data_IF_650871721836
#
_entry.id   IF_650871721836
#
_cell.length_a   1.000
_cell.length_b   1.000
_cell.length_c   1.000
_cell.angle_alpha   90.00
_cell.angle_beta   90.00
_cell.angle_gamma   90.00
#
_symmetry.space_group_name_H-M   'P 1'
#
loop_
_entity.id
_entity.type
_entity.pdbx_description
1 polymer ?
#
# COMPACT_ATOMS: atom_id res chain seq x y z
N UNK A 1 -1.70 -21.29 -9.63
CA UNK A 1 -0.79 -21.57 -8.95
C UNK A 1 0.72 -21.69 -9.87
N UNK A 2 0.70 -21.96 -10.78
CA UNK A 2 2.39 -21.75 -11.47
C UNK A 2 2.81 -20.32 -10.76
N UNK A 3 2.39 -19.32 -10.81
CA UNK A 3 2.81 -17.77 -10.86
C UNK A 3 3.02 -17.22 -9.45
N UNK A 4 2.76 -18.34 -8.45
CA UNK A 4 2.35 -18.17 -6.73
C UNK A 4 4.09 -18.89 -6.96
N UNK A 5 4.25 -20.44 -7.19
CA UNK A 5 5.50 -20.85 -7.17
C UNK A 5 6.48 -20.11 -7.63
N UNK A 6 6.77 -19.54 -8.81
CA UNK A 6 7.68 -18.44 -9.49
C UNK A 6 7.47 -17.02 -8.52
N UNK A 7 7.13 -16.93 -7.78
CA UNK A 7 6.85 -15.62 -7.32
C UNK A 7 7.63 -16.38 -6.13
N UNK A 8 7.16 -17.23 -5.72
CA UNK A 8 7.90 -17.90 -4.68
C UNK A 8 9.33 -18.11 -4.38
N UNK A 9 9.60 -18.39 -5.56
CA UNK A 9 11.19 -18.84 -5.99
C UNK A 9 11.77 -17.50 -6.32
N UNK A 10 11.63 -16.47 -6.70
CA UNK A 10 11.85 -15.00 -6.82
C UNK A 10 12.51 -14.81 -5.83
N UNK A 11 11.66 -14.84 -4.72
CA UNK A 11 11.68 -14.17 -3.29
C UNK A 11 12.62 -14.85 -2.81
N UNK A 12 12.51 -16.18 -2.40
CA UNK A 12 13.90 -16.89 -1.83
C UNK A 12 15.22 -16.56 -2.94
N UNK A 13 14.70 -16.48 -3.45
CA UNK A 13 16.18 -15.94 -4.35
C UNK A 13 16.78 -14.73 -4.09
N UNK A 14 15.69 -13.23 -4.45
CA UNK A 14 16.51 -11.94 -3.91
C UNK A 14 16.59 -12.35 -2.12
N UNK A 15 15.79 -12.55 -1.70
CA UNK A 15 16.30 -12.88 0.05
C UNK A 15 17.71 -13.71 0.22
N UNK A 16 18.06 -14.74 -0.72
CA UNK A 16 19.00 -15.17 0.00
C UNK A 16 20.53 -14.39 -1.02
N UNK A 17 20.10 -13.37 -1.86
CA UNK A 17 21.14 -12.59 -2.04
C UNK A 17 21.46 -11.14 -1.16
N UNK A 18 20.11 -11.15 0.01
CA UNK A 18 21.04 -10.12 0.67
C UNK A 18 20.22 -8.87 0.60
N UNK A 19 19.45 -9.17 -0.57
CA UNK A 19 18.45 -7.45 -0.99
C UNK A 19 17.78 -7.06 -0.15
N UNK A 20 17.70 -5.58 0.38
CA UNK A 20 16.65 -5.23 1.77
C UNK A 20 15.27 -5.10 1.09
N UNK A 21 14.40 -6.06 1.82
CA UNK A 21 13.16 -6.43 1.07
C UNK A 21 12.86 -7.25 0.18
N UNK A 22 13.72 -8.43 -0.13
CA UNK A 22 14.55 -8.96 -1.41
C UNK A 22 13.34 -10.24 -1.54
N UNK A 23 12.69 -10.33 -0.51
CA UNK A 23 11.68 -11.26 -0.58
C UNK A 23 10.38 -11.17 -1.36
N UNK A 24 9.87 -9.72 -0.69
CA UNK A 24 8.80 -8.82 -1.51
C UNK A 24 8.88 -8.65 -2.99
N UNK A 25 10.35 -8.13 -3.17
CA UNK A 25 10.69 -7.30 -4.46
C UNK A 25 10.74 -8.50 -5.66
N UNK A 26 11.27 -9.69 -5.31
CA UNK A 26 11.70 -11.11 -6.03
C UNK A 26 10.14 -11.72 -6.33
N UNK A 27 9.28 -11.57 -5.01
CA UNK A 27 7.89 -12.38 -5.72
C UNK A 27 7.67 -11.35 -7.00
N UNK A 28 7.64 -10.26 -6.56
CA UNK A 28 7.27 -9.12 -7.63
C UNK A 28 7.77 -9.32 -9.15
N UNK A 29 8.69 -9.30 -9.05
CA UNK A 29 9.64 -9.16 -10.28
C UNK A 29 9.39 -10.67 -10.97
N UNK A 30 9.68 -11.54 -10.16
CA UNK A 30 9.59 -12.68 -11.22
C UNK A 30 8.01 -13.26 -11.97
N UNK A 31 6.85 -12.80 -11.09
CA UNK A 31 5.62 -12.81 -11.21
C UNK A 31 5.38 -12.16 -12.29
N UNK A 32 5.97 -11.07 -12.43
CA UNK A 32 5.62 -10.10 -13.22
C UNK A 32 6.45 -10.27 -14.30
N UNK A 33 7.38 -10.92 -14.59
CA UNK A 33 8.46 -11.23 -15.79
C UNK A 33 7.67 -12.40 -16.63
N UNK A 34 7.25 -13.66 -15.45
CA UNK A 34 6.84 -14.63 -16.05
C UNK A 34 5.35 -14.07 -16.92
N UNK A 35 4.36 -13.77 -16.19
CA UNK A 35 3.38 -12.69 -17.02
C UNK A 35 3.43 -11.84 -18.21
N UNK A 36 4.53 -11.46 -17.87
CA UNK A 36 5.40 -10.76 -19.99
C UNK A 36 5.58 -11.83 -20.48
N UNK A 37 6.28 -12.77 -20.35
CA UNK A 37 6.91 -13.99 -20.91
C UNK A 37 5.82 -14.56 -21.87
N UNK A 38 4.98 -15.17 -20.61
CA UNK A 38 4.10 -16.67 -20.80
C UNK A 38 2.84 -15.38 -21.59
N UNK A 39 2.38 -14.79 -21.59
CA UNK A 39 1.39 -14.08 -22.00
C UNK A 39 0.31 -14.17 -21.66
N UNK A 40 0.00 -15.04 -20.49
CA UNK A 40 -0.74 -15.55 -19.65
C UNK A 40 -1.79 -14.80 -19.55
N UNK A 41 -3.26 -14.94 -19.83
CA UNK A 41 -4.63 -13.97 -19.62
C UNK A 41 -4.82 -14.46 -18.26
N UNK A 42 -4.20 -15.39 -17.45
CA UNK A 42 -4.82 -15.97 -16.33
C UNK A 42 -3.94 -14.83 -15.27
N UNK A 43 -5.10 -13.85 -15.12
CA UNK A 43 -4.67 -12.92 -14.17
C UNK A 43 -4.70 -13.44 -12.63
N UNK A 44 -4.01 -13.59 -11.50
CA UNK A 44 -4.23 -13.88 -10.39
C UNK A 44 -5.71 -13.14 -9.51
N UNK A 45 -6.80 -13.78 -9.46
CA UNK A 45 -7.81 -13.54 -9.32
C UNK A 45 -7.69 -12.62 -7.87
N UNK A 46 -8.63 -11.96 -7.41
CA UNK A 46 -8.61 -10.36 -7.04
C UNK A 46 -8.41 -11.25 -5.69
N UNK A 47 -8.95 -12.76 -5.18
CA UNK A 47 -9.15 -13.37 -3.83
C UNK A 47 -7.62 -12.87 -3.41
N UNK A 48 -6.66 -13.39 -3.67
CA UNK A 48 -5.41 -13.90 -3.93
C UNK A 48 -4.97 -12.49 -2.74
N UNK A 49 -5.45 -11.01 -3.56
CA UNK A 49 -4.69 -9.90 -2.92
C UNK A 49 -5.83 -9.54 -1.64
N UNK A 50 -6.79 -10.08 -1.72
CA UNK A 50 -7.80 -9.60 -0.37
C UNK A 50 -7.63 -10.59 0.48
N UNK A 51 -7.08 -11.88 0.04
CA UNK A 51 -6.81 -12.42 1.35
C UNK A 51 -5.52 -11.95 1.82
N UNK A 52 -4.24 -11.91 1.17
CA UNK A 52 -3.13 -10.61 1.50
C UNK A 52 -3.56 -9.39 2.52
N UNK A 53 -4.17 -8.84 1.73
CA UNK A 53 -4.74 -7.64 2.49
C UNK A 53 -5.47 -8.09 4.46
N UNK A 54 -6.07 -9.37 4.10
CA UNK A 54 -6.90 -9.67 5.69
C UNK A 54 -6.35 -9.79 6.43
N UNK A 55 -4.91 -10.51 5.96
CA UNK A 55 -4.11 -11.60 6.89
C UNK A 55 -3.15 -10.29 7.39
N UNK A 56 -2.82 -9.41 6.75
CA UNK A 56 -2.10 -8.29 6.96
C UNK A 56 -2.59 -7.74 7.81
N UNK A 57 -3.88 -7.13 7.60
CA UNK A 57 -4.95 -5.95 8.47
C UNK A 57 -4.31 -6.79 9.63
N UNK A 58 -4.81 -8.00 10.12
CA UNK A 58 -4.59 -9.16 11.37
C UNK A 58 -3.50 -9.25 12.12
N UNK A 59 -2.83 -9.24 11.18
CA UNK A 59 -1.37 -9.20 11.63
C UNK A 59 -1.13 -7.52 12.48
N UNK A 60 -1.70 -6.40 12.13
CA UNK A 60 -1.17 -5.40 12.11
C UNK A 60 -2.00 -5.09 13.52
N UNK A 61 -3.47 -5.40 13.10
CA UNK A 61 -4.06 -5.36 14.35
C UNK A 61 -3.95 -6.72 15.76
N UNK A 62 -3.27 -7.62 15.52
CA UNK A 62 -3.01 -8.30 16.63
C UNK A 62 -1.57 -8.10 17.25
N UNK A 63 -1.17 -6.93 16.62
CA UNK A 63 0.45 -6.59 17.58
C UNK A 63 -0.49 -4.87 17.75
N UNK A 64 -0.84 -4.70 18.06
CA UNK A 64 -1.62 -3.21 18.86
C UNK A 64 -1.18 -2.88 20.42
N UNK A 65 -0.78 -2.54 20.76
CA UNK A 65 -0.44 -1.68 22.40
C UNK A 65 -1.24 -0.15 22.63
N UNK A 66 -1.43 -0.26 23.65
CA UNK A 66 -1.88 0.91 24.33
C UNK A 66 -1.02 2.39 23.66
N UNK A 67 0.50 2.07 23.63
CA UNK A 67 1.31 3.49 23.46
C UNK A 67 1.15 3.68 22.00
N UNK A 68 1.13 2.38 21.00
CA UNK A 68 0.73 2.97 19.55
C UNK A 68 -0.53 3.88 19.38
N UNK A 69 -1.20 3.76 20.28
CA UNK A 69 -2.67 4.19 19.99
C UNK A 69 -2.50 6.46 20.18
N UNK A 70 -1.55 6.20 21.28
CA UNK A 70 -0.95 7.80 22.02
C UNK A 70 -0.29 8.28 21.14
N UNK A 71 1.01 7.62 20.36
CA UNK A 71 1.39 7.93 19.15
C UNK A 71 1.06 8.49 17.83
N UNK A 72 -0.14 7.52 17.55
CA UNK A 72 -0.74 8.00 16.55
C UNK A 72 -2.07 9.09 17.34
N UNK A 73 -2.77 9.51 18.19
CA UNK A 73 -3.07 10.26 18.55
C UNK A 73 -2.10 12.03 18.17
N UNK A 74 -0.75 11.65 18.67
CA UNK A 74 0.16 12.92 18.05
C UNK A 74 0.79 13.28 17.11
N UNK A 75 0.10 12.31 15.90
CA UNK A 75 0.92 12.41 14.58
C UNK A 75 -0.32 12.57 14.14
N UNK A 76 -1.76 12.60 14.95
CA UNK A 76 -2.86 12.58 13.93
C UNK A 76 -3.02 14.13 13.05
N UNK A 77 -2.62 15.04 13.50
CA UNK A 77 -2.06 16.83 13.26
C UNK A 77 -1.22 16.92 12.20
N UNK A 78 0.06 16.63 12.35
CA UNK A 78 1.09 15.80 10.96
C UNK A 78 0.35 15.36 10.35
N UNK A 79 -0.19 14.26 10.04
CA UNK A 79 -0.62 13.45 8.81
C UNK A 79 -1.80 14.62 8.35
N UNK A 80 -2.76 14.86 8.87
CA UNK A 80 -3.77 15.55 8.13
C UNK A 80 -3.22 16.81 7.20
N UNK A 81 -2.40 17.58 7.86
CA UNK A 81 -1.39 18.36 7.00
C UNK A 81 -0.59 17.72 6.16
N UNK A 82 0.00 16.26 5.61
CA UNK A 82 0.98 15.88 5.04
C UNK A 82 -0.47 15.73 3.76
N UNK A 83 -1.60 14.98 4.21
CA UNK A 83 -2.78 14.86 3.61
C UNK A 83 -3.06 15.93 2.41
N UNK A 84 -3.32 16.76 2.98
CA UNK A 84 -3.80 18.18 2.56
C UNK A 84 -2.57 18.60 1.72
N UNK A 85 -1.02 18.51 1.65
CA UNK A 85 -0.09 18.98 0.98
C UNK A 85 0.12 17.84 -0.03
N UNK A 86 0.19 16.49 -0.23
CA UNK A 86 -0.05 15.49 -0.44
C UNK A 86 -1.52 15.40 -1.82
N UNK A 87 -2.58 15.87 -1.20
CA UNK A 87 -3.22 15.58 -2.59
C UNK A 87 -3.68 16.88 -3.07
N UNK A 88 -3.36 18.17 -2.44
CA UNK A 88 -2.84 19.48 -3.26
C UNK A 88 -2.10 19.18 -4.13
N UNK A 89 -0.58 19.13 -3.64
CA UNK A 89 -0.16 18.30 -5.33
C UNK A 89 -0.33 17.91 -5.98
N UNK A 90 -0.49 16.62 -6.27
CA UNK A 90 -1.42 15.27 -6.92
C UNK A 90 -2.39 16.38 -7.71
N UNK A 91 -3.15 17.04 -7.67
CA UNK A 91 -4.39 17.77 -7.60
C UNK A 91 -3.45 18.64 -8.83
N UNK A 92 -1.90 19.65 -8.37
CA UNK A 92 -1.35 20.92 -9.40
C UNK A 92 -0.82 19.89 -10.43
N UNK A 93 -0.36 18.63 -9.97
CA UNK A 93 0.27 17.92 -11.10
C UNK A 93 -0.46 16.70 -11.86
N UNK A 94 -1.72 16.68 -11.72
CA UNK A 94 -2.30 16.12 -12.68
C UNK A 94 -2.98 17.18 -13.36
N UNK A 95 -2.78 18.46 -13.11
CA UNK A 95 -3.50 19.31 -13.92
C UNK A 95 -2.34 19.68 -14.91
N UNK A 96 -0.72 19.28 -14.60
CA UNK A 96 0.23 19.73 -15.23
C UNK A 96 0.12 18.40 -16.04
N UNK A 97 0.22 16.97 -15.97
CA UNK A 97 -0.03 15.75 -16.58
C UNK A 97 -0.71 16.23 -17.65
N UNK A 98 -2.22 16.75 -17.70
CA UNK A 98 -3.52 17.04 -19.00
C UNK A 98 -2.55 18.04 -19.79
N UNK A 99 -1.92 19.05 -19.44
CA UNK A 99 -1.14 19.65 -20.44
C UNK A 99 0.28 19.24 -21.11
N UNK A 100 0.66 18.44 -21.00
CA UNK A 100 1.89 17.34 -21.32
C UNK A 100 1.97 16.01 -22.14
N UNK A 101 0.26 15.70 -21.64
CA UNK A 101 -0.25 14.32 -22.42
C UNK A 101 -1.27 14.75 -22.99
N UNK A 102 -2.15 13.85 -23.97
CA UNK A 102 -3.57 14.25 -24.84
C UNK A 102 -4.38 13.43 -23.79
N UNK A 103 -3.83 13.34 -22.78
CA UNK A 103 -5.10 12.59 -21.68
C UNK A 103 -6.18 14.16 -21.31
N UNK A 104 -7.60 13.91 -21.24
CA UNK A 104 -8.46 15.15 -20.55
C UNK A 104 -7.61 15.33 -19.25
N UNK A 105 -8.26 16.35 -18.65
CA UNK A 105 -8.30 16.76 -17.16
C UNK A 105 -8.66 15.98 -15.99
N UNK A 106 -9.17 15.74 -16.02
CA UNK A 106 -10.27 14.40 -14.84
C UNK A 106 -9.52 13.82 -14.85
N UNK A 107 -8.80 12.42 -15.75
CA UNK A 107 -8.58 11.74 -16.09
C UNK A 107 -6.46 11.55 -14.93
N UNK A 108 -5.99 12.41 -16.00
CA UNK A 108 -5.16 13.54 -15.95
C UNK A 108 -4.96 13.88 -14.26
N UNK A 109 -6.01 14.11 -13.54
CA UNK A 109 -6.00 14.75 -12.07
C UNK A 109 -6.38 13.31 -11.25
N UNK A 110 -7.09 12.46 -11.78
CA UNK A 110 -6.96 11.13 -11.09
C UNK A 110 -5.94 9.99 -10.87
N UNK A 111 -5.27 9.85 -11.98
CA UNK A 111 -4.27 9.38 -12.52
C UNK A 111 -3.06 9.90 -11.12
N UNK A 112 -2.93 11.19 -10.99
CA UNK A 112 -2.09 11.82 -9.88
C UNK A 112 -2.79 12.21 -8.70
N UNK A 113 -3.40 12.03 -8.38
CA UNK A 113 -3.70 12.01 -7.20
C UNK A 113 -3.11 10.80 -6.03
N UNK A 114 -3.00 11.05 -4.73
CA UNK A 114 -1.49 10.28 -3.70
C UNK A 114 -3.33 9.06 -3.32
N UNK A 115 -4.08 8.00 -3.95
CA UNK A 115 -5.10 7.62 -3.48
C UNK A 115 -5.15 6.41 -3.63
N UNK A 116 -5.50 5.05 -3.34
CA UNK A 116 -5.57 3.84 -3.19
C UNK A 116 -5.96 3.72 -4.86
N UNK A 117 -5.79 2.41 -5.08
CA UNK A 117 -5.88 2.52 -6.16
C UNK A 117 -7.77 2.02 -6.58
N UNK A 118 -8.38 0.98 -5.87
CA UNK A 118 -9.85 0.60 -5.86
C UNK A 118 -10.54 2.14 -5.66
N UNK A 119 -10.05 3.24 -5.20
CA UNK A 119 -11.25 4.89 -4.80
C UNK A 119 -11.10 4.90 -6.47
N UNK A 120 -9.48 4.98 -6.55
CA UNK A 120 -9.37 6.29 -7.93
C UNK A 120 -10.03 5.28 -9.32
N UNK A 121 -10.20 4.37 -9.19
CA UNK A 121 -10.58 3.57 -10.71
C UNK A 121 -12.32 3.94 -10.39
N UNK A 122 -12.45 3.44 -9.23
CA UNK A 122 -14.00 3.46 -8.53
C UNK A 122 -14.46 4.72 -9.53
N UNK A 123 -14.18 5.86 -8.50
CA UNK A 123 -13.92 7.25 -8.78
C UNK A 123 -13.95 7.71 -10.62
N UNK A 124 -13.22 7.08 -11.04
CA UNK A 124 -12.88 7.72 -12.73
C UNK A 124 -13.93 6.90 -13.65
N UNK A 125 -14.94 5.47 -12.87
CA UNK A 125 -15.84 4.86 -13.77
C UNK A 125 -17.14 5.56 -13.93
N UNK A 126 -17.30 6.17 -12.04
CA UNK A 126 -18.40 7.16 -11.33
C UNK A 126 -18.29 8.33 -12.78
N UNK A 127 -17.22 9.24 -12.75
CA UNK A 127 -17.11 10.28 -13.86
C UNK A 127 -16.98 9.83 -15.11
N UNK A 128 -17.39 8.77 -15.50
CA UNK A 128 -17.01 7.90 -17.18
C UNK A 128 -16.06 8.78 -17.84
N UNK A 129 -14.76 8.72 -17.26
CA UNK A 129 -13.12 8.92 -17.37
C UNK A 129 -12.32 7.43 -17.34
N UNK A 130 -11.16 7.50 -18.60
CA UNK A 130 -10.57 6.26 -18.12
C UNK A 130 -9.88 5.70 -17.56
N UNK A 131 -10.66 4.63 -17.16
CA UNK A 131 -10.63 3.69 -15.90
C UNK A 131 -9.00 2.78 -16.21
N UNK A 132 -8.37 2.83 -17.26
CA UNK A 132 -7.45 2.02 -17.96
C UNK A 132 -6.16 2.72 -17.81
N UNK A 133 -6.07 3.76 -17.65
CA UNK A 133 -5.06 4.74 -17.62
C UNK A 133 -5.57 4.89 -16.49
N UNK A 134 -6.12 5.32 -15.66
CA UNK A 134 -5.68 5.75 -13.97
C UNK A 134 -5.56 4.64 -13.37
N UNK A 135 -5.98 3.32 -13.40
CA UNK A 135 -5.20 2.06 -13.46
C UNK A 135 -4.25 1.96 -13.81
N UNK A 136 -3.44 2.00 -14.20
CA UNK A 136 -1.67 1.97 -15.07
C UNK A 136 -0.96 2.94 -14.55
N UNK A 137 -0.97 3.87 -14.53
CA UNK A 137 -0.13 4.94 -13.51
C UNK A 137 -0.78 4.86 -12.68
N UNK A 138 -1.61 4.24 -11.79
CA UNK A 138 -1.23 4.02 -10.28
C UNK A 138 -0.36 2.66 -9.96
N UNK A 139 -0.83 1.43 -11.00
CA UNK A 139 0.08 0.16 -10.45
C UNK A 139 1.91 0.80 -11.03
N UNK A 140 1.60 1.93 -12.20
CA UNK A 140 3.70 1.53 -12.48
C UNK A 140 3.55 2.88 -11.26
N UNK A 141 2.72 4.00 -10.53
CA UNK A 141 3.56 4.77 -8.83
C UNK A 141 4.04 3.42 -8.01
N UNK A 142 2.68 3.02 -8.21
CA UNK A 142 2.96 1.45 -6.86
C UNK A 142 4.20 0.62 -7.04
N UNK A 143 4.41 0.12 -8.45
CA UNK A 143 5.68 -0.16 -8.75
C UNK A 143 7.10 0.32 -9.05
N UNK A 144 7.06 1.56 -8.93
CA UNK A 144 8.44 2.16 -8.72
C UNK A 144 8.51 2.33 -7.17
N UNK A 145 7.67 2.55 -5.74
CA UNK A 145 7.78 2.78 -5.11
C UNK A 145 7.87 1.55 -4.40
N UNK A 146 7.98 0.52 -4.60
CA UNK A 146 7.92 -0.98 -4.12
C UNK A 146 9.75 -1.16 -4.63
N UNK A 147 9.88 -1.07 -5.55
CA UNK A 147 11.60 -1.08 -6.14
C UNK A 147 12.46 -0.51 -5.55
N UNK A 148 11.60 0.98 -5.37
CA UNK A 148 13.09 2.12 -5.15
C UNK A 148 13.13 2.25 -3.19
N UNK A 149 11.98 2.00 -2.64
CA UNK A 149 11.99 2.14 -1.19
C UNK A 149 13.55 1.44 -0.70
N UNK A 150 13.37 -0.03 -0.64
CA UNK A 150 13.95 -0.51 -0.37
C UNK A 150 15.30 -0.73 -0.84
N UNK A 151 15.88 -0.13 -2.00
CA UNK A 151 16.96 0.38 -2.24
C UNK A 151 17.00 1.67 -1.77
N UNK A 152 16.13 2.58 -1.60
CA UNK A 152 16.58 3.78 -1.41
C UNK A 152 16.92 3.89 0.44
N UNK A 153 16.47 3.33 1.70
CA UNK A 153 16.31 3.14 2.98
C UNK A 153 18.33 3.09 2.79
N UNK A 154 18.63 1.57 2.30
CA UNK A 154 20.14 1.44 2.88
C UNK A 154 21.10 2.50 2.19
N UNK A 155 20.82 3.29 1.22
CA UNK A 155 21.59 3.85 0.57
C UNK A 155 21.76 5.36 1.11
N UNK A 156 20.88 5.75 1.84
CA UNK A 156 20.26 6.41 2.50
C UNK A 156 21.20 6.68 4.46
N UNK A 157 21.62 5.14 4.48
CA UNK A 157 22.18 4.90 5.98
C UNK A 157 21.11 4.98 6.55
N UNK A 158 20.32 4.64 6.35
CA UNK A 158 18.97 4.42 7.08
C UNK A 158 18.57 2.96 7.66
N UNK A 159 19.21 1.73 6.62
CA UNK A 159 19.44 0.69 7.49
C UNK A 159 20.15 0.34 8.89
N UNK A 160 19.82 0.59 10.04
CA UNK A 160 20.77 -0.05 10.56
C UNK A 160 20.38 -1.77 10.39
N UNK A 161 21.08 -2.13 9.89
CA UNK A 161 20.87 -3.80 9.75
C UNK A 161 20.95 -4.72 11.31
N UNK A 162 20.15 -4.57 11.65
CA UNK A 162 20.28 -5.15 13.19
C UNK A 162 18.30 -5.12 13.35
N UNK A 163 17.93 -5.98 13.20
CA UNK A 163 16.38 -6.50 13.91
C UNK A 163 17.19 -6.07 15.67
N UNK A 164 16.12 -4.69 15.72
CA UNK A 164 15.81 -4.91 17.14
C UNK A 164 14.51 -5.57 17.30
N UNK A 165 15.39 -6.71 17.82
CA UNK A 165 15.33 -7.73 18.55
C UNK A 165 14.46 -7.38 20.07
N UNK A 166 13.68 -6.61 19.90
CA UNK A 166 12.78 -5.96 20.64
C UNK A 166 12.48 -7.07 22.03
N UNK A 167 13.26 -7.12 23.17
CA UNK A 167 13.26 -8.18 24.34
C UNK A 167 12.19 -8.16 24.22
N UNK A 168 11.10 -8.46 24.02
CA UNK A 168 9.67 -9.35 23.99
C UNK A 168 9.91 -10.87 23.70
N UNK A 169 9.43 -10.96 24.81
CA UNK A 169 9.45 -12.83 25.50
C UNK A 169 8.29 -12.96 24.04
N UNK A 170 8.27 -13.49 23.08
CA UNK A 170 7.46 -13.64 21.97
C UNK A 170 6.60 -14.81 22.68
N UNK A 171 5.47 -14.51 22.62
CA UNK A 171 4.53 -15.63 23.33
C UNK A 171 3.81 -16.34 22.20
N UNK A 172 4.37 -17.60 21.58
CA UNK A 172 3.68 -18.31 20.52
C UNK A 172 2.35 -18.48 20.50
N UNK A 173 1.43 -18.05 19.51
CA UNK A 173 0.23 -17.70 19.35
C UNK A 173 -0.39 -19.46 19.53
N UNK A 174 -1.46 -19.48 20.51
CA UNK A 174 -2.24 -20.86 20.88
C UNK A 174 -3.40 -21.06 19.75
N UNK A 175 -3.96 -22.49 19.94
CA UNK A 175 -5.03 -23.06 18.55
C UNK A 175 -6.16 -22.28 18.51
N UNK A 176 -6.62 -21.64 19.59
CA UNK A 176 -7.64 -20.61 20.26
C UNK A 176 -7.33 -19.33 19.32
N UNK A 177 -6.08 -18.81 19.40
CA UNK A 177 -5.75 -17.77 18.67
C UNK A 177 -5.60 -17.72 16.77
N UNK A 178 -5.77 -18.99 16.51
CA UNK A 178 -5.34 -19.00 15.23
C UNK A 178 -6.92 -19.71 14.82
N UNK A 179 -7.74 -19.96 15.42
CA UNK A 179 -9.01 -20.32 15.21
C UNK A 179 -9.67 -18.91 15.14
N UNK A 180 -9.34 -17.88 15.46
CA UNK A 180 -10.34 -16.52 16.43
C UNK A 180 -9.82 -15.89 15.04
N UNK A 181 -8.82 -16.01 14.54
CA UNK A 181 -8.25 -15.28 13.40
C UNK A 181 -8.94 -15.99 11.97
N UNK A 182 -9.01 -17.14 12.04
CA UNK A 182 -9.64 -17.56 10.85
C UNK A 182 -11.09 -17.16 10.65
N UNK A 183 -11.58 -17.12 12.09
CA UNK A 183 -13.12 -16.36 11.90
C UNK A 183 -13.31 -14.87 11.94
N UNK A 184 -12.27 -14.04 12.37
CA UNK A 184 -12.13 -12.42 12.05
C UNK A 184 -11.91 -12.65 10.41
N UNK A 185 -10.95 -13.42 9.81
CA UNK A 185 -10.48 -13.33 8.36
C UNK A 185 -12.09 -13.61 7.65
N UNK A 186 -12.84 -14.69 7.64
CA UNK A 186 -13.93 -15.10 7.30
C UNK A 186 -15.11 -13.41 7.41
N UNK A 187 -15.02 -13.24 8.48
CA UNK A 187 -16.26 -11.62 9.19
C UNK A 187 -15.83 -10.60 8.11
N UNK A 188 -14.29 -10.61 8.22
CA UNK A 188 -13.38 -9.12 7.25
C UNK A 188 -13.90 -9.60 6.18
N UNK A 189 -14.06 -10.81 5.33
CA UNK A 189 -14.35 -10.94 3.54
C UNK A 189 -16.18 -10.35 3.66
N UNK A 190 -16.61 -11.27 4.24
CA UNK A 190 -17.58 -10.72 3.88
C UNK A 190 -18.89 -9.21 4.41
N UNK A 191 -17.94 -9.04 5.49
CA UNK A 191 -18.06 -7.69 5.75
C UNK A 191 -17.86 -6.69 4.52
N UNK A 192 -16.67 -6.92 4.36
CA UNK A 192 -16.03 -5.74 3.29
C UNK A 192 -16.65 -6.09 1.46
N UNK A 193 -17.25 -7.31 1.53
CA UNK A 193 -17.83 -7.83 -0.03
C UNK A 193 -19.36 -7.25 0.31
N UNK A 194 -19.91 -6.86 1.25
CA UNK A 194 -21.25 -6.39 2.06
C UNK A 194 -21.16 -4.74 1.88
N UNK A 195 -20.11 -4.21 2.23
CA UNK A 195 -19.75 -2.42 3.12
C UNK A 195 -19.28 -2.08 1.51
N UNK A 196 -18.06 -3.17 0.30
CA UNK A 196 -17.21 -2.64 -0.75
C UNK A 196 -16.26 -0.98 -0.01
N UNK A 197 -15.93 -0.91 0.93
CA UNK A 197 -15.17 -0.22 1.72
C UNK A 197 -13.81 -0.07 0.98
N UNK A 198 -13.31 0.52 0.13
CA UNK A 198 -11.25 0.50 -0.61
C UNK A 198 -10.39 0.41 0.72
N UNK A 199 -9.95 -0.24 0.43
CA UNK A 199 -9.21 -1.12 1.12
C UNK A 199 -9.20 -1.68 2.67
N UNK A 200 -10.77 -2.13 2.61
CA UNK A 200 -11.77 -2.51 3.71
C UNK A 200 -11.25 -3.73 4.26
N UNK A 201 -10.42 -4.98 3.42
CA UNK A 201 -10.11 -5.99 3.82
C UNK A 201 -9.09 -5.82 4.71
N UNK A 202 -8.02 -4.95 4.12
CA UNK A 202 -7.00 -4.74 5.41
C UNK A 202 -7.38 -3.46 6.95
N UNK A 203 -8.54 -2.88 6.59
CA UNK A 203 -9.29 -2.11 7.20
C UNK A 203 -9.73 -2.78 8.53
N UNK A 204 -10.85 -3.32 8.07
CA UNK A 204 -11.31 -3.73 8.67
C UNK A 204 -11.23 -5.62 9.37
N UNK A 205 -9.91 -6.15 9.04
CA UNK A 205 -9.05 -7.11 9.13
C UNK A 205 -8.11 -6.74 10.70
N UNK A 206 -7.59 -5.41 10.49
CA UNK A 206 -6.94 -4.59 11.48
C UNK A 206 -8.15 -4.10 12.36
N UNK A 207 -8.84 -3.52 12.37
CA UNK A 207 -9.69 -2.76 13.42
C UNK A 207 -10.55 -3.59 14.28
N UNK A 208 -11.17 -5.50 13.31
CA UNK A 208 -11.93 -6.23 14.46
C UNK A 208 -10.64 -7.12 14.90
N UNK A 209 -9.01 -7.36 14.35
CA UNK A 209 -8.22 -8.31 15.06
C UNK A 209 -7.52 -7.56 16.37
N UNK A 210 -7.62 -6.06 16.20
CA UNK A 210 -6.63 -5.05 17.30
C UNK A 210 -7.87 -4.83 18.38
N UNK A 211 -8.98 -5.09 18.13
CA UNK A 211 -10.36 -4.32 18.95
C UNK A 211 -10.40 -5.81 20.20
N UNK A 212 -10.03 -6.88 19.03
CA UNK A 212 -10.15 -8.37 20.40
C UNK A 212 -8.95 -7.98 20.53
N UNK A 213 -7.74 -7.82 20.62
CA UNK A 213 -6.47 -8.45 21.05
C UNK A 213 -6.62 -7.31 21.92
N UNK A 214 -6.99 -6.04 21.86
CA UNK A 214 -7.04 -4.94 23.38
C UNK A 214 -8.20 -5.08 24.28
N UNK A 215 -9.58 -5.81 24.23
CA UNK A 215 -10.32 -5.62 25.10
C UNK A 215 -11.09 -7.19 25.41
N UNK A 216 -10.53 -7.93 24.69
CA UNK A 216 -11.38 -9.58 24.74
C UNK A 216 -9.99 -10.59 24.66
N UNK A 217 -9.35 -10.86 24.05
CA UNK A 217 -8.08 -12.00 24.33
C UNK A 217 -6.91 -11.09 23.41
N UNK A 218 -6.10 -11.28 24.54
CA UNK A 218 -4.65 -11.31 23.76
C UNK A 218 -3.98 -11.74 23.02
N UNK A 219 -4.23 -11.81 21.69
CA UNK A 219 -3.26 -12.88 20.65
C UNK A 219 -1.70 -13.02 20.74
N UNK A 220 -0.87 -14.21 20.83
CA UNK A 220 0.26 -14.58 21.03
C UNK A 220 0.90 -13.86 19.35
N UNK A 221 2.17 -13.92 19.20
CA UNK A 221 2.70 -13.88 18.03
C UNK A 221 2.36 -14.75 16.94
N UNK A 222 2.35 -14.64 15.81
CA UNK A 222 1.69 -15.47 14.57
C UNK A 222 3.08 -15.74 14.04
N UNK A 223 3.07 -17.38 13.47
CA UNK A 223 4.37 -18.05 12.38
C UNK A 223 4.64 -17.25 11.48
N UNK A 224 5.84 -17.02 11.18
CA UNK A 224 6.28 -15.99 10.30
C UNK A 224 5.84 -16.77 8.44
N UNK A 225 5.29 -17.80 8.76
CA UNK A 225 4.77 -18.79 7.97
C UNK A 225 3.16 -17.99 7.55
N UNK A 226 2.68 -17.76 8.39
CA UNK A 226 1.43 -16.88 7.80
C UNK A 226 1.81 -15.53 7.06
N UNK A 227 2.82 -14.94 8.11
CA UNK A 227 3.34 -13.92 7.32
C UNK A 227 3.87 -13.97 6.03
N UNK A 228 4.75 -14.64 5.91
CA UNK A 228 5.26 -15.00 4.46
C UNK A 228 3.96 -15.06 3.44
N UNK A 229 2.82 -16.11 3.58
CA UNK A 229 1.90 -16.02 2.67
C UNK A 229 1.01 -14.91 2.02
N UNK A 230 1.17 -14.56 3.10
CA UNK A 230 0.48 -12.88 2.86
C UNK A 230 1.26 -12.25 1.88
N UNK A 231 2.84 -12.47 2.54
CA UNK A 231 3.51 -11.43 1.36
C UNK A 231 3.41 -11.77 0.30
N UNK A 232 3.72 -13.43 0.06
CA UNK A 232 3.13 -13.65 -1.44
C UNK A 232 2.11 -13.14 -1.89
N UNK A 233 1.18 -13.42 -1.65
CA UNK A 233 -0.25 -12.95 -1.86
C UNK A 233 -0.21 -11.99 -2.54
N UNK A 234 0.29 -10.63 -1.70
CA UNK A 234 0.29 -9.25 -1.95
C UNK A 234 1.47 -9.42 -2.75
N UNK A 235 2.91 -9.78 -3.52
CA UNK A 235 3.57 -9.48 -4.25
C UNK A 235 3.57 -10.32 -5.99
N UNK A 236 3.06 -10.99 -5.26
CA UNK A 236 2.89 -11.98 -6.69
C UNK A 236 1.31 -11.26 -7.69
N UNK A 237 0.58 -10.67 -6.45
CA UNK A 237 -0.78 -10.03 -6.73
C UNK A 237 -0.32 -8.37 -7.67
N UNK A 238 0.29 -8.23 -7.15
CA UNK A 238 1.02 -7.11 -7.96
C UNK A 238 1.45 -7.30 -9.10
N UNK A 239 2.87 -7.70 -8.83
CA UNK A 239 3.63 -8.44 -10.36
C UNK A 239 2.98 -8.73 -11.75
N UNK A 240 1.53 -9.85 -10.95
CA UNK A 240 0.91 -10.21 -11.97
C UNK A 240 0.28 -9.53 -13.09
N UNK A 241 0.13 -7.98 -12.69
CA UNK A 241 -0.67 -6.75 -13.19
C UNK A 241 0.21 -5.74 -14.46
N UNK A 242 1.49 -6.54 -14.15
CA UNK A 242 2.40 -6.07 -15.21
C UNK A 242 2.46 -6.80 -16.65
N UNK A 243 1.20 -6.33 -17.47
CA UNK A 243 1.32 -6.98 -18.38
C UNK A 243 1.90 -5.95 -19.75
N UNK A 244 2.27 -6.43 -20.69
CA UNK A 244 2.49 -5.82 -22.01
C UNK A 244 1.34 -4.61 -22.45
N UNK A 245 -0.24 -5.07 -22.37
CA UNK A 245 -0.86 -3.93 -22.50
C UNK A 245 -1.07 -2.62 -21.50
N UNK A 246 -0.33 -3.08 -20.79
CA UNK A 246 -0.04 -2.11 -19.57
C UNK A 246 1.25 -0.90 -19.85
N UNK A 247 1.61 -1.73 -20.35
CA UNK A 247 3.47 -1.43 -20.83
C UNK A 247 2.97 -0.05 -22.39
N UNK A 248 1.88 -0.70 -23.04
CA UNK A 248 1.41 0.21 -24.28
C UNK A 248 1.24 0.86 -24.05
N UNK A 249 -0.19 1.13 -23.04
CA UNK A 249 -0.96 2.02 -22.67
C UNK A 249 0.57 3.42 -21.76
N UNK A 250 0.77 2.57 -21.32
CA UNK A 250 2.03 3.77 -20.53
C UNK A 250 2.80 4.45 -22.00
N UNK A 251 3.15 3.64 -22.97
CA UNK A 251 3.87 4.04 -23.67
C UNK A 251 3.80 6.24 -24.05
N UNK A 252 3.16 6.75 -24.19
CA UNK A 252 2.07 8.12 -24.49
C UNK A 252 2.18 8.71 -23.31
N UNK A 253 2.51 8.34 -22.08
CA UNK A 253 2.62 8.65 -20.94
C UNK A 253 3.22 8.34 -19.76
N UNK A 254 4.15 7.15 -19.81
CA UNK A 254 5.12 7.11 -19.37
C UNK A 254 6.15 8.56 -18.54
N UNK A 255 6.77 9.26 -19.42
CA UNK A 255 7.50 9.69 -19.16
C UNK A 255 7.27 10.95 -17.88
N UNK A 256 5.76 12.19 -19.07
CA UNK A 256 5.42 12.84 -17.83
C UNK A 256 5.03 12.15 -16.41
N UNK A 257 4.03 11.11 -16.73
CA UNK A 257 3.69 10.70 -15.54
C UNK A 257 5.09 9.68 -14.68
N UNK A 258 6.09 9.40 -15.29
CA UNK A 258 7.31 9.14 -14.25
C UNK A 258 7.81 10.47 -13.37
N UNK A 259 7.97 11.33 -14.16
CA UNK A 259 8.23 13.03 -13.66
C UNK A 259 7.59 13.31 -12.16
N UNK A 260 5.91 12.98 -12.73
CA UNK A 260 5.14 13.86 -11.25
C UNK A 260 5.13 12.27 -10.43
N UNK A 261 5.45 11.22 -10.55
CA UNK A 261 5.67 10.41 -9.64
C UNK A 261 6.89 10.19 -8.74
N UNK A 262 7.59 10.93 -8.78
CA UNK A 262 9.02 11.04 -8.84
C UNK A 262 9.08 12.43 -7.60
N UNK A 263 8.67 13.63 -8.66
CA UNK A 263 8.06 14.56 -7.73
C UNK A 263 7.17 14.36 -6.26
N UNK A 264 6.32 13.56 -6.67
CA UNK A 264 5.19 13.54 -5.32
C UNK A 264 5.75 12.37 -4.06
N UNK A 265 6.61 11.18 -4.85
CA UNK A 265 7.29 10.55 -3.69
C UNK A 265 8.31 11.32 -2.89
N UNK A 266 9.39 12.28 -3.83
CA UNK A 266 10.48 13.06 -3.05
C UNK A 266 9.60 14.12 -1.72
N UNK A 267 8.59 14.56 -2.24
CA UNK A 267 7.39 15.06 -1.58
C UNK A 267 7.44 14.53 -0.61
N UNK A 268 6.77 13.20 -0.71
CA UNK A 268 6.40 12.52 0.31
C UNK A 268 7.88 12.49 1.48
N UNK A 269 8.86 12.12 0.96
CA UNK A 269 10.39 11.68 1.59
C UNK A 269 10.29 12.80 2.47
N UNK A 270 10.28 14.34 1.98
CA UNK A 270 10.47 15.66 2.66
C UNK A 270 9.37 15.52 3.45
N UNK A 271 8.15 15.07 3.48
CA UNK A 271 7.17 15.32 4.53
C UNK A 271 7.61 13.74 5.40
N UNK A 272 8.11 12.96 5.74
CA UNK A 272 8.13 11.96 6.26
C UNK A 272 9.59 12.39 7.34
N UNK A 273 10.43 13.03 6.33
CA UNK A 273 11.33 13.79 7.91
C UNK A 273 10.73 15.33 8.58
N UNK A 274 9.42 15.62 8.05
CA UNK A 274 8.84 16.43 8.78
C UNK A 274 7.94 15.52 9.79
N UNK A 275 7.75 14.70 9.40
CA UNK A 275 6.72 13.77 10.14
C UNK A 275 7.34 13.08 11.62
N UNK A 276 9.11 12.90 11.45
CA UNK A 276 9.71 12.50 12.27
C UNK A 276 10.19 13.56 13.52
N UNK A 277 10.31 14.43 12.67
CA UNK A 277 10.79 15.46 13.35
C UNK A 277 9.48 16.00 14.28
N UNK A 278 8.42 16.40 13.68
CA UNK A 278 7.92 16.61 15.50
C UNK A 278 6.70 15.44 15.80
N UNK A 279 7.05 14.34 15.56
CA UNK A 279 6.77 13.16 16.50
C UNK A 279 7.47 12.39 17.02
N UNK A 280 8.71 12.59 16.62
CA UNK A 280 9.83 11.46 17.15
C UNK A 280 9.39 9.79 16.78
N UNK A 281 8.70 9.62 16.03
CA UNK A 281 8.26 8.72 14.89
C UNK A 281 9.77 7.96 14.32
N UNK A 282 10.16 6.84 14.59
CA UNK A 282 11.08 6.60 13.88
C UNK A 282 11.55 7.12 12.21
N UNK A 283 12.49 7.23 11.66
CA UNK A 283 12.50 7.68 10.46
C UNK A 283 12.03 7.05 9.36
N UNK A 284 12.71 5.63 9.13
CA UNK A 284 12.52 4.72 8.40
C UNK A 284 10.49 4.71 8.33
N UNK A 285 10.24 4.33 9.40
CA UNK A 285 8.67 4.66 9.55
C UNK A 285 8.19 5.74 9.44
N UNK A 286 8.61 6.97 9.39
CA UNK A 286 7.68 8.03 9.35
C UNK A 286 8.27 8.50 7.68
N UNK A 287 8.84 7.74 7.14
CA UNK A 287 9.52 7.75 5.52
C UNK A 287 8.41 7.45 4.59
N UNK A 288 8.43 5.45 4.87
CA UNK A 288 7.39 5.09 4.90
C UNK A 288 5.99 4.91 4.41
N UNK A 289 5.54 5.81 6.05
CA UNK A 289 4.41 5.93 6.24
C UNK A 289 3.86 6.98 5.13
N UNK A 290 4.83 8.14 4.78
CA UNK A 290 4.55 9.72 4.08
C UNK A 290 3.93 9.08 2.42
N UNK A 291 5.60 8.43 2.25
CA UNK A 291 4.90 8.02 0.55
C UNK A 291 3.73 7.99 0.01
N UNK A 292 3.15 7.97 -1.03
CA UNK A 292 2.18 7.90 -1.93
C UNK A 292 2.29 6.66 -2.22
N UNK A 293 2.04 5.35 -1.55
CA UNK A 293 2.29 4.00 -1.97
C UNK A 293 1.18 3.21 -1.58
N UNK A 294 1.04 1.87 -1.69
CA UNK A 294 -0.50 0.98 -1.38
C UNK A 294 -0.31 0.85 0.33
N UNK A 295 -1.34 0.84 0.23
CA UNK A 295 -1.28 0.34 2.35
C UNK A 295 -0.61 -0.64 2.56
N UNK A 296 -1.13 -1.70 2.00
CA UNK A 296 -0.82 -3.11 2.24
C UNK A 296 0.52 -3.53 1.77
N UNK A 297 1.23 -2.88 0.56
CA UNK A 297 2.28 -3.19 0.09
C UNK A 297 3.31 -2.32 0.75
N UNK A 298 3.31 -1.24 1.34
CA UNK A 298 4.39 -0.17 1.86
C UNK A 298 4.46 -0.65 3.48
N UNK A 299 3.54 -1.63 3.77
CA UNK A 299 3.34 -2.04 5.21
C UNK A 299 3.76 -3.61 5.28
N UNK A 300 3.65 -4.46 4.33
CA UNK A 300 4.39 -5.34 4.24
C UNK A 300 6.02 -4.96 3.50
N UNK A 301 6.74 -4.07 3.22
CA UNK A 301 7.66 -3.73 3.03
C UNK A 301 8.63 -3.08 4.19
N UNK A 302 7.62 -2.29 5.05
CA UNK A 302 8.21 -1.30 6.15
C UNK A 302 8.76 -2.53 7.14
N UNK A 303 7.49 -4.08 7.26
CA UNK A 303 8.17 -4.98 8.15
C UNK A 303 9.55 -5.85 7.84
N UNK A 304 9.58 -5.72 6.02
CA UNK A 304 11.27 -6.45 6.04
C UNK A 304 12.46 -5.16 5.88
N UNK A 305 12.10 -4.74 6.28
CA UNK A 305 12.62 -2.99 6.58
C UNK A 305 13.10 -2.99 7.94
N UNK A 306 12.04 -3.96 8.85
CA UNK A 306 12.56 -3.38 10.59
C UNK A 306 11.58 -1.89 10.57
N UNK A 307 11.09 -1.10 9.95
CA UNK A 307 10.05 -0.12 10.30
C UNK A 307 8.85 -0.53 11.04
N UNK A 308 8.18 0.38 11.42
CA UNK A 308 6.88 -0.19 12.37
C UNK A 308 5.43 -0.41 11.17
N UNK A 309 5.45 -1.64 11.14
CA UNK A 309 4.28 -1.79 10.20
C UNK A 309 3.14 -1.30 10.73
N UNK A 310 2.82 -1.16 11.56
CA UNK A 310 1.66 -0.55 12.58
C UNK A 310 1.33 0.52 12.46
N UNK A 311 2.45 1.35 12.76
CA UNK A 311 2.27 2.56 12.51
C UNK A 311 2.00 2.95 10.81
N UNK A 312 2.99 2.54 10.07
CA UNK A 312 2.74 2.52 8.74
C UNK A 312 1.91 2.15 8.42
N UNK A 313 1.03 0.84 8.34
CA UNK A 313 -0.34 0.25 8.23
C UNK A 313 -1.56 0.98 8.43
N UNK A 314 -1.07 1.82 9.94
CA UNK A 314 -2.32 2.44 10.15
C UNK A 314 -2.57 4.07 9.31
N UNK A 315 -1.64 4.79 9.43
CA UNK A 315 -1.25 5.79 8.48
C UNK A 315 -1.75 5.77 7.01
N UNK A 316 -1.07 5.23 6.76
CA UNK A 316 -1.58 4.87 4.65
C UNK A 316 -3.27 4.48 4.75
N UNK A 317 -3.97 3.59 5.71
CA UNK A 317 -5.15 3.27 5.51
C UNK A 317 -6.26 4.50 6.00
N UNK A 318 -5.65 5.83 7.45
CA UNK A 318 -5.83 6.96 7.51
C UNK A 318 -5.94 7.64 6.44
N UNK A 319 -4.70 7.71 5.67
CA UNK A 319 -4.45 8.63 4.36
C UNK A 319 -6.01 8.48 3.19
N UNK A 320 -5.96 6.92 3.16
CA UNK A 320 -7.32 6.23 2.23
C UNK A 320 -8.82 6.67 2.83
N UNK A 321 -8.74 6.46 4.36
CA UNK A 321 -10.24 6.78 4.48
C UNK A 321 -10.63 8.58 4.19
N UNK A 322 -9.52 9.48 4.46
CA UNK A 322 -9.70 10.82 3.98
C UNK A 322 -9.99 10.73 2.70
N UNK A 323 -9.42 10.38 2.04
CA UNK A 323 -9.03 10.68 0.28
C UNK A 323 -10.62 10.05 -0.08
N UNK A 324 -10.58 9.25 0.66
CA UNK A 324 -12.20 8.21 0.00
C UNK A 324 -13.58 9.36 0.19
N UNK A 325 -13.14 9.85 1.19
CA UNK A 325 -14.01 10.68 1.39
C UNK A 325 -14.05 12.04 1.70
N UNK A 326 -13.21 12.58 1.26
CA UNK A 326 -12.38 13.73 0.35
C UNK A 326 -12.49 14.33 -1.06
N UNK A 327 -12.65 13.13 -2.03
CA UNK A 327 -12.23 13.29 -2.99
C UNK A 327 -13.59 13.65 -4.05
N UNK A 328 -14.36 12.61 -3.84
CA UNK A 328 -15.77 12.85 -4.53
C UNK A 328 -16.47 14.70 -4.05
N UNK A 329 -16.49 14.84 -3.15
CA UNK A 329 -17.21 16.34 -3.17
C UNK A 329 -16.19 17.02 -4.13
N UNK A 330 -15.04 16.74 -3.68
CA UNK A 330 -13.54 17.74 -4.61
C UNK A 330 -14.24 17.67 -6.04
N UNK A 331 -13.95 16.61 -6.35
CA UNK A 331 -14.45 16.73 -8.22
C UNK A 331 -15.74 17.04 -8.58
N UNK A 332 -16.70 17.01 -7.73
CA UNK A 332 -18.16 18.09 -7.67
C UNK A 332 -18.15 19.13 -7.66
N UNK A 333 -17.34 19.87 -6.80
CA UNK A 333 -16.94 21.36 -7.16
C UNK A 333 -16.73 21.67 -7.98
N UNK A 334 -15.20 21.02 -8.44
CA UNK A 334 -14.41 21.15 -9.88
C UNK A 334 -15.94 20.81 -11.29
N UNK A 335 -16.11 19.82 -11.57
CA UNK A 335 -17.01 19.68 -12.84
C UNK A 335 -18.13 20.58 -13.04
N UNK A 336 -18.93 21.51 -11.58
CA UNK A 336 -20.30 22.47 -11.92
C UNK A 336 -19.79 23.54 -12.42
N UNK A 337 -18.24 24.06 -12.90
CA UNK A 337 -18.10 24.79 -13.90
C UNK A 337 -18.33 24.32 -14.82
N UNK A 338 -18.15 23.13 -15.92
CA UNK A 338 -18.91 23.06 -16.73
C UNK A 338 -19.89 23.10 -17.23
N UNK A 339 -20.70 23.35 -16.72
CA UNK A 339 -21.83 23.04 -17.05
C UNK A 339 -22.84 24.57 -16.72
N UNK A 340 -22.14 25.31 -16.55
CA UNK A 340 -22.50 27.19 -16.80
C UNK A 340 -21.85 27.69 -17.82
#
# INVERSE_FOLDING_TARGET
MIILLIGLAGGILFDSLGISAGFFMGCMLFSGFYRFVVKSEIALTGIYNQLGQIIFGMLIGTSFRQENLETMKLATLPILFQIIVLVSAGFLMGMLLSRLTPLDRSTSILSSLPGGLPVMTSLAEDLKQNVGIVAVVHYFRLTIIVLTMPLLMPFLGLLEVGAKETGVVSVPMDFTGYLLLGLIGVVTFVLNHRIRFPGGHMLFGMVISGSIHLFIYPFGDTDGIVKLIAIVFLSVSIGSKITLETILLLRKVILPAGCIIITLVTLGLVLGVLLHKLTGIDLNTALLSSVPGGAASLTAIADELGADMRIVGSLHLYRLILLAVLTPPLFFLFNRKKTA
#
